data_IF_246494576919
#
_entry.id   IF_246494576919
#
_cell.length_a   1.000
_cell.length_b   1.000
_cell.length_c   1.000
_cell.angle_alpha   90.00
_cell.angle_beta   90.00
_cell.angle_gamma   90.00
#
_symmetry.space_group_name_H-M   'P 1'
#
loop_
_entity.id
_entity.type
_entity.pdbx_description
1 polymer ?
#
# COMPACT_ATOMS: atom_id res chain seq x y z
N UNK A 1 -9.35 7.69 40.47
CA UNK A 1 -10.45 7.27 38.95
C UNK A 1 -9.13 7.21 37.87
N UNK A 2 -8.65 6.09 37.30
CA UNK A 2 -8.00 6.31 35.99
C UNK A 2 -8.70 5.96 35.30
N UNK A 3 -8.90 6.75 33.98
CA UNK A 3 -9.39 6.17 32.98
C UNK A 3 -8.83 5.85 32.01
N UNK A 4 -7.80 5.70 31.66
CA UNK A 4 -6.64 5.43 30.73
C UNK A 4 -6.30 4.24 30.70
N UNK A 5 -7.11 3.04 31.20
CA UNK A 5 -6.28 1.65 31.40
C UNK A 5 -7.41 0.68 30.91
N UNK A 6 -7.83 1.08 29.42
CA UNK A 6 -8.97 -0.04 28.95
C UNK A 6 -8.89 0.43 27.70
N UNK A 7 -8.06 0.03 26.61
CA UNK A 7 -8.51 -0.62 24.99
C UNK A 7 -7.38 -0.55 24.65
N UNK A 8 -6.81 -2.02 24.75
CA UNK A 8 -5.97 -2.36 23.75
C UNK A 8 -6.23 -2.98 22.53
N UNK A 9 -6.51 -1.59 21.69
CA UNK A 9 -6.71 -1.83 20.32
C UNK A 9 -6.08 -2.81 19.30
N UNK A 10 -7.02 -4.19 19.81
CA UNK A 10 -6.78 -4.76 17.98
C UNK A 10 -7.31 -3.88 17.01
N UNK A 11 -6.08 -3.71 16.70
CA UNK A 11 -6.16 -2.73 15.81
C UNK A 11 -6.95 -3.58 14.54
N UNK A 12 -8.08 -2.59 13.94
CA UNK A 12 -8.66 -3.19 12.30
C UNK A 12 -7.74 -4.04 11.78
N UNK A 13 -8.07 -5.21 11.66
CA UNK A 13 -8.18 -6.20 10.95
C UNK A 13 -8.75 -6.06 9.59
N UNK A 14 -7.31 -5.18 8.87
CA UNK A 14 -7.86 -5.08 6.80
C UNK A 14 -8.79 -6.06 6.42
N UNK A 15 -9.51 -5.79 5.53
CA UNK A 15 -10.69 -6.45 4.95
C UNK A 15 -9.93 -7.75 4.81
N UNK A 16 -10.29 -9.02 4.94
CA UNK A 16 -9.66 -10.11 4.93
C UNK A 16 -9.66 -10.94 3.64
N UNK A 17 -10.12 -9.88 2.69
CA UNK A 17 -9.32 -10.42 1.55
C UNK A 17 -7.94 -10.18 0.74
N UNK A 18 -7.86 -10.52 -0.11
CA UNK A 18 -6.35 -10.27 -0.90
C UNK A 18 -6.30 -8.95 -1.37
N UNK A 19 -5.47 -8.14 -1.01
CA UNK A 19 -4.68 -6.96 -1.47
C UNK A 19 -4.95 -6.36 -2.67
N UNK A 20 -5.49 -5.32 -3.01
CA UNK A 20 -6.38 -4.70 -4.12
C UNK A 20 -5.90 -3.75 -4.88
N UNK A 21 -5.95 -3.60 -6.36
CA UNK A 21 -5.28 -2.80 -6.85
C UNK A 21 -5.47 -1.60 -6.74
N UNK A 22 -5.34 0.15 -6.95
CA UNK A 22 -5.66 1.19 -6.07
C UNK A 22 -6.09 2.25 -7.70
N UNK A 23 -6.14 1.36 -8.63
CA UNK A 23 -6.48 1.95 -9.74
C UNK A 23 -7.88 1.97 -9.50
N UNK A 24 -8.59 3.39 -9.85
CA UNK A 24 -9.86 3.58 -9.65
C UNK A 24 -10.74 2.68 -10.42
N UNK A 25 -12.40 1.87 -9.94
CA UNK A 25 -12.96 0.90 -10.16
C UNK A 25 -12.48 -0.59 -10.54
N UNK A 26 -10.57 -0.54 -10.52
CA UNK A 26 -10.81 -1.98 -10.63
C UNK A 26 -10.63 -2.45 -9.15
N UNK A 27 -11.52 -4.13 -8.88
CA UNK A 27 -11.29 -5.02 -8.38
C UNK A 27 -10.52 -6.02 -8.42
N UNK A 28 -9.74 -6.46 -9.09
CA UNK A 28 -8.46 -7.18 -9.59
C UNK A 28 -7.58 -6.97 -8.17
N UNK A 29 -6.85 -8.05 -8.07
CA UNK A 29 -5.70 -8.61 -7.03
C UNK A 29 -4.69 -7.73 -7.74
N UNK A 30 -3.64 -7.12 -6.80
CA UNK A 30 -2.81 -6.56 -6.95
C UNK A 30 -1.51 -7.39 -6.46
N UNK A 31 -0.67 -7.64 -7.84
CA UNK A 31 0.36 -8.61 -8.33
C UNK A 31 1.84 -7.93 -7.49
N UNK A 32 1.57 -6.15 -7.60
CA UNK A 32 3.28 -5.25 -7.48
C UNK A 32 2.55 -4.25 -6.12
N UNK A 33 3.90 -3.59 -5.62
CA UNK A 33 3.74 -2.50 -4.64
C UNK A 33 4.37 -1.54 -5.94
N UNK A 34 3.97 -0.07 -5.81
CA UNK A 34 4.48 0.92 -6.58
C UNK A 34 4.57 1.98 -5.46
N UNK A 35 6.51 2.22 -5.15
CA UNK A 35 6.34 3.52 -3.94
C UNK A 35 6.82 4.91 -4.59
N UNK A 36 6.06 5.01 -4.15
CA UNK A 36 6.64 7.12 -4.53
C UNK A 36 6.46 7.55 -3.51
N UNK A 37 6.81 9.40 -3.84
CA UNK A 37 7.06 10.23 -2.77
C UNK A 37 6.47 11.72 -3.70
N UNK A 38 6.00 12.42 -3.13
CA UNK A 38 5.76 13.93 -3.57
C UNK A 38 6.38 14.82 -2.82
N UNK A 39 8.12 15.07 -3.36
CA UNK A 39 8.47 15.52 -2.46
C UNK A 39 8.13 16.87 -2.12
N UNK A 40 7.04 17.89 -2.73
CA UNK A 40 6.32 19.30 -2.54
C UNK A 40 5.41 19.03 -0.96
N UNK A 41 5.16 17.62 -0.60
CA UNK A 41 4.15 17.50 0.59
C UNK A 41 4.59 16.21 1.51
N UNK A 42 5.58 15.48 1.31
CA UNK A 42 6.88 14.97 2.10
C UNK A 42 7.76 14.93 1.94
N UNK A 43 8.31 14.33 3.34
CA UNK A 43 10.20 14.12 3.74
C UNK A 43 10.55 13.05 2.27
N UNK A 44 11.99 13.06 2.14
CA UNK A 44 12.41 12.69 0.96
C UNK A 44 12.57 11.39 1.38
N UNK A 45 12.70 10.71 2.53
CA UNK A 45 12.54 9.50 3.15
C UNK A 45 11.12 8.84 2.71
N UNK A 46 10.18 9.56 3.36
CA UNK A 46 8.85 9.00 3.11
C UNK A 46 8.44 8.30 2.11
N UNK A 47 7.76 7.01 1.54
CA UNK A 47 7.18 6.67 0.60
C UNK A 47 5.84 6.17 0.88
N UNK A 48 5.09 6.80 0.06
CA UNK A 48 3.70 5.83 -0.16
C UNK A 48 3.52 4.36 -1.07
N UNK A 49 2.75 3.92 -0.75
CA UNK A 49 2.38 2.46 -1.47
C UNK A 49 0.78 2.28 -2.05
N UNK A 50 0.95 2.57 -3.90
CA UNK A 50 0.20 2.17 -4.52
C UNK A 50 0.22 0.69 -5.12
N UNK A 51 -0.83 0.02 -4.77
CA UNK A 51 -0.53 -1.46 -4.71
C UNK A 51 -1.42 -1.67 -6.60
N UNK A 52 -1.06 -2.36 -7.74
CA UNK A 52 -1.74 -2.44 -8.64
C UNK A 52 -1.48 -4.36 -9.48
N UNK A 53 -2.42 -4.50 -9.96
CA UNK A 53 -2.65 -5.36 -10.85
C UNK A 53 -1.98 -5.96 -12.15
N UNK A 54 -1.40 -7.03 -12.38
CA UNK A 54 -0.65 -7.74 -13.41
C UNK A 54 -1.16 -6.00 -14.81
N UNK A 55 -2.52 -5.83 -14.93
CA UNK A 55 -3.20 -4.64 -15.92
C UNK A 55 -3.26 -3.62 -15.83
N UNK A 56 -2.59 -2.85 -14.44
CA UNK A 56 -2.92 -1.68 -14.49
C UNK A 56 -1.04 -0.86 -13.76
N UNK A 57 -0.49 -2.26 -13.65
CA UNK A 57 0.75 -1.69 -12.90
C UNK A 57 2.09 -0.76 -13.87
N UNK A 58 1.62 -1.42 -15.31
CA UNK A 58 2.71 0.21 -16.02
C UNK A 58 1.78 0.92 -16.22
N UNK A 59 0.68 1.21 -16.26
CA UNK A 59 0.05 2.72 -16.31
C UNK A 59 0.19 3.44 -15.08
N UNK A 60 0.16 2.88 -14.00
CA UNK A 60 0.43 3.88 -12.41
C UNK A 60 1.64 3.64 -12.36
N UNK A 61 2.53 3.53 -13.04
CA UNK A 61 4.09 3.51 -12.71
C UNK A 61 4.23 4.63 -13.76
N UNK A 62 4.16 4.67 -15.13
CA UNK A 62 3.78 5.60 -15.95
C UNK A 62 3.54 6.88 -15.49
N UNK A 63 2.34 7.10 -15.30
CA UNK A 63 1.59 8.02 -14.30
C UNK A 63 2.48 8.53 -13.25
N UNK A 64 3.32 8.06 -12.56
CA UNK A 64 4.01 8.42 -11.07
C UNK A 64 5.32 9.00 -11.93
N UNK A 65 6.05 8.31 -13.11
CA UNK A 65 7.06 8.76 -13.73
C UNK A 65 7.03 10.15 -14.09
N UNK A 66 6.18 10.31 -15.31
CA UNK A 66 6.03 11.46 -15.84
C UNK A 66 5.46 12.50 -14.67
N UNK A 67 5.47 12.58 -13.79
CA UNK A 67 5.08 14.00 -12.38
C UNK A 67 6.33 13.48 -11.57
N UNK A 68 7.36 12.69 -11.96
CA UNK A 68 8.95 12.71 -11.11
C UNK A 68 8.05 12.23 -9.46
N UNK A 69 6.85 11.37 -9.24
CA UNK A 69 6.63 10.63 -8.45
C UNK A 69 7.18 9.45 -7.69
N UNK A 70 7.47 8.71 -8.89
CA UNK A 70 8.16 7.44 -8.96
C UNK A 70 8.89 7.30 -8.09
N UNK A 71 9.08 5.81 -7.45
CA UNK A 71 10.65 5.43 -6.90
C UNK A 71 10.80 4.02 -7.26
N UNK A 72 9.88 3.15 -7.02
CA UNK A 72 10.42 1.81 -7.23
C UNK A 72 8.68 1.09 -7.33
N UNK A 73 9.10 -0.02 -8.29
CA UNK A 73 8.55 -1.13 -8.14
C UNK A 73 9.12 -2.11 -7.40
N UNK A 74 8.08 -2.92 -6.67
CA UNK A 74 8.25 -4.32 -6.07
C UNK A 74 7.49 -5.19 -6.18
N UNK A 75 7.47 -6.64 -6.45
CA UNK A 75 6.90 -7.70 -5.83
C UNK A 75 5.69 -7.52 -4.44
N UNK A 76 4.29 -7.76 -4.75
CA UNK A 76 3.84 -7.63 -3.20
C UNK A 76 3.93 -9.42 -3.25
N UNK A 77 4.89 -9.61 -2.15
CA UNK A 77 5.10 -10.82 -1.28
C UNK A 77 4.17 -11.01 -0.55
N UNK A 78 3.20 -11.98 -0.43
CA UNK A 78 1.98 -12.96 -0.28
C UNK A 78 2.60 -12.41 1.63
N UNK A 79 2.20 -11.74 2.38
CA UNK A 79 2.06 -11.28 3.41
C UNK A 79 1.37 -12.73 4.31
N UNK A 80 2.25 -13.88 4.33
CA UNK A 80 1.74 -15.05 5.34
C UNK A 80 0.97 -14.49 6.96
N UNK A 81 -0.27 -14.50 6.93
CA UNK A 81 -0.35 -14.14 8.36
C UNK A 81 0.28 -14.98 9.58
N UNK A 82 1.22 -14.42 10.41
CA UNK A 82 2.47 -15.37 10.73
C UNK A 82 1.48 -15.99 11.60
N UNK A 83 1.96 -17.26 11.37
CA UNK A 83 1.79 -18.13 12.48
C UNK A 83 2.83 -17.92 14.26
N UNK A 84 1.60 -17.68 15.13
CA UNK A 84 1.39 -17.43 15.92
C UNK A 84 2.72 -18.55 16.35
N UNK A 85 3.70 -18.05 17.69
CA UNK A 85 4.53 -19.00 18.17
C UNK A 85 4.48 -18.78 19.78
#
# INVERSE_FOLDING_TARGET
MSIFDSLGGSGPEGPAGPPRCSRKGCRSDAAVQLLWNNPKIHTPERRKIWLACAEHADWLENYLTERLLFKERQPLEEQTPGTAS
#
